data_IF_806269471608
#
_entry.id   IF_806269471608
#
_cell.length_a   1.000
_cell.length_b   1.000
_cell.length_c   1.000
_cell.angle_alpha   90.00
_cell.angle_beta   90.00
_cell.angle_gamma   90.00
#
_symmetry.space_group_name_H-M   'P 1'
#
loop_
_entity.id
_entity.type
_entity.pdbx_description
1 polymer ?
#
# COMPACT_ATOMS: atom_id res chain seq x y z
N UNK A 1 -2.49 18.37 -0.07
CA UNK A 1 -1.67 17.33 0.84
C UNK A 1 -1.83 15.96 -0.15
N UNK A 2 -0.26 15.39 -0.50
CA UNK A 2 -1.18 14.28 -1.20
C UNK A 2 -0.41 12.88 -0.01
N UNK A 3 -1.04 11.58 0.37
CA UNK A 3 -0.75 11.01 1.05
C UNK A 3 -0.82 9.46 0.56
N UNK A 4 0.63 8.88 0.69
CA UNK A 4 0.37 7.56 0.13
C UNK A 4 0.11 6.25 1.63
N UNK A 5 -0.52 5.44 1.42
CA UNK A 5 -0.57 4.24 2.16
C UNK A 5 -0.62 3.44 1.84
N UNK A 6 1.23 2.75 1.67
CA UNK A 6 0.57 0.70 1.32
C UNK A 6 -0.12 0.41 2.01
N UNK A 7 -0.81 -0.39 1.68
CA UNK A 7 -1.90 -1.33 2.01
C UNK A 7 -1.75 -3.22 1.88
N UNK A 8 -1.11 -3.90 2.29
CA UNK A 8 -0.89 -5.66 1.97
C UNK A 8 -2.23 -6.30 3.01
N UNK A 9 -3.14 -5.43 3.27
CA UNK A 9 -4.05 -6.54 4.13
C UNK A 9 -4.13 -6.49 5.46
N UNK A 10 -3.04 -6.21 5.85
CA UNK A 10 -2.52 -6.25 7.59
C UNK A 10 -3.58 -5.42 8.22
N UNK A 11 -3.51 -5.55 9.60
CA UNK A 11 -4.44 -4.77 10.70
C UNK A 11 -3.65 -3.23 10.83
N UNK A 12 -2.21 -3.49 10.78
CA UNK A 12 -1.50 -2.48 10.98
C UNK A 12 -1.61 -1.16 9.69
N UNK A 13 -1.80 -1.80 8.41
CA UNK A 13 -1.93 -1.31 7.49
C UNK A 13 -3.40 -0.74 7.33
N UNK A 14 -4.58 -1.33 8.14
CA UNK A 14 -5.77 -0.66 7.78
C UNK A 14 -6.11 0.52 8.99
N UNK A 15 -5.01 0.56 10.25
CA UNK A 15 -4.96 1.46 10.84
C UNK A 15 -4.20 2.32 10.56
N UNK A 16 -3.56 2.65 9.51
CA UNK A 16 -2.69 3.94 9.02
C UNK A 16 -3.39 4.44 7.87
N UNK A 17 -4.64 4.14 7.54
CA UNK A 17 -6.17 4.35 6.27
C UNK A 17 -6.66 5.15 7.79
N UNK A 18 -6.80 4.84 9.05
CA UNK A 18 -7.61 5.48 10.15
C UNK A 18 -7.19 6.59 10.96
N UNK A 19 -5.79 6.64 10.49
CA UNK A 19 -4.79 7.40 10.87
C UNK A 19 -5.09 8.95 9.81
N UNK A 20 -5.11 8.45 8.79
CA UNK A 20 -5.23 9.18 7.34
C UNK A 20 -6.20 10.08 7.33
N UNK A 21 -7.41 9.38 7.94
CA UNK A 21 -8.71 9.66 7.83
C UNK A 21 -8.65 10.84 8.76
N UNK A 22 -8.61 10.58 10.16
CA UNK A 22 -8.69 11.49 10.72
C UNK A 22 -7.99 12.61 10.46
N UNK A 23 -6.87 12.86 10.13
CA UNK A 23 -6.34 13.48 9.36
C UNK A 23 -6.79 14.70 7.91
N UNK A 24 -7.46 13.58 7.27
CA UNK A 24 -8.03 14.44 6.40
C UNK A 24 -9.57 15.20 6.59
N UNK A 25 -9.98 14.55 8.03
CA UNK A 25 -10.94 15.50 8.66
C UNK A 25 -10.44 16.68 9.39
N UNK A 26 -9.36 16.95 9.34
CA UNK A 26 -8.86 18.09 10.41
C UNK A 26 -8.04 18.90 9.59
N UNK A 27 -7.94 18.54 8.50
CA UNK A 27 -7.02 19.38 7.13
C UNK A 27 -7.60 19.18 6.53
N UNK A 28 -8.31 20.59 5.33
CA UNK A 28 -8.32 20.70 4.26
C UNK A 28 -7.58 20.41 3.12
N UNK A 29 -8.14 19.42 1.87
CA UNK A 29 -7.01 19.26 0.53
C UNK A 29 -6.41 17.92 1.01
N UNK A 30 -6.84 16.94 1.93
CA UNK A 30 -5.84 15.72 1.62
C UNK A 30 -6.28 15.02 0.70
N UNK A 31 -5.38 14.35 -0.18
CA UNK A 31 -5.59 13.42 -1.13
C UNK A 31 -4.81 12.13 -0.76
N UNK A 32 -5.81 10.76 -0.44
CA UNK A 32 -5.01 9.40 -0.28
C UNK A 32 -5.29 9.04 -1.08
N UNK A 33 -4.08 8.12 -1.38
CA UNK A 33 -3.75 7.70 -2.38
C UNK A 33 -3.52 5.82 -1.68
N UNK A 34 -4.20 5.30 -2.08
CA UNK A 34 -4.34 3.73 -1.46
C UNK A 34 -3.09 2.91 -2.64
N UNK A 35 -2.35 2.16 -1.98
CA UNK A 35 -1.13 1.13 -2.93
C UNK A 35 -1.05 -0.08 -2.18
N UNK A 36 -1.24 -1.21 -3.49
CA UNK A 36 -1.06 -2.44 -2.84
C UNK A 36 -0.11 -2.65 -3.83
N UNK A 37 1.15 -3.84 -3.59
CA UNK A 37 2.35 -4.42 -4.28
C UNK A 37 1.81 -5.61 -4.15
N UNK A 38 1.12 -6.21 -5.83
CA UNK A 38 1.55 -7.69 -5.73
C UNK A 38 2.93 -8.23 -6.40
N UNK A 39 3.74 -8.96 -5.46
CA UNK A 39 4.67 -9.58 -5.83
C UNK A 39 4.34 -10.37 -7.23
N UNK A 40 5.50 -9.86 -8.61
CA UNK A 40 5.24 -10.82 -9.40
C UNK A 40 5.42 -12.69 -9.27
N UNK A 41 4.79 -12.88 -10.26
CA UNK A 41 4.90 -14.66 -10.46
C UNK A 41 6.27 -14.39 -11.74
N UNK A 42 7.24 -15.19 -11.11
CA UNK A 42 8.39 -15.25 -11.85
C UNK A 42 8.77 -16.78 -11.75
N UNK A 43 8.00 -18.18 -11.86
CA UNK A 43 8.18 -19.24 -12.12
C UNK A 43 7.87 -19.10 -13.51
N UNK A 44 9.12 -19.71 -14.34
CA UNK A 44 8.72 -20.01 -15.58
C UNK A 44 7.82 -20.75 -15.88
N UNK A 45 7.83 -22.12 -14.90
CA UNK A 45 6.91 -23.47 -15.44
C UNK A 45 5.10 -22.90 -14.94
N UNK A 46 4.90 -21.49 -13.85
CA UNK A 46 3.80 -21.07 -14.05
C UNK A 46 3.33 -20.44 -15.03
N UNK A 47 4.04 -19.47 -15.46
CA UNK A 47 4.07 -19.04 -16.80
C UNK A 47 3.62 -19.64 -18.20
N UNK A 48 4.14 -21.25 -18.45
CA UNK A 48 4.02 -21.52 -18.91
C UNK A 48 2.17 -22.37 -19.27
N UNK A 49 1.64 -22.47 -18.33
CA UNK A 49 0.33 -22.85 -18.39
C UNK A 49 -1.44 -21.24 -18.35
N UNK A 50 -0.26 -20.00 -18.71
CA UNK A 50 -1.35 -19.22 -18.47
C UNK A 50 -0.66 -18.05 -19.47
N UNK A 51 -1.66 -17.33 -19.81
CA UNK A 51 -1.41 -16.18 -20.81
C UNK A 51 -1.40 -15.14 -19.99
N UNK A 52 -0.97 -13.64 -20.52
CA UNK A 52 -0.65 -12.67 -20.15
C UNK A 52 -1.74 -12.17 -19.49
N UNK A 53 -3.16 -12.20 -20.32
CA UNK A 53 -4.38 -12.12 -19.51
C UNK A 53 -5.28 -12.39 -18.52
N UNK A 54 -4.36 -14.04 -18.33
CA UNK A 54 -4.97 -14.61 -17.12
C UNK A 54 -4.25 -13.98 -16.07
N UNK A 55 -2.63 -14.07 -16.27
CA UNK A 55 -1.22 -13.58 -15.49
C UNK A 55 -2.29 -11.96 -14.79
N UNK A 56 -2.70 -10.75 -15.65
CA UNK A 56 -2.75 -9.45 -15.51
C UNK A 56 -4.43 -9.65 -14.44
N UNK A 57 -5.71 -10.52 -14.90
CA UNK A 57 -6.15 -10.94 -14.08
C UNK A 57 -5.56 -11.29 -12.34
N UNK A 58 -5.11 -12.09 -12.17
CA UNK A 58 -4.54 -12.91 -10.99
C UNK A 58 -3.99 -11.26 -10.59
N UNK A 59 -2.96 -10.48 -11.09
CA UNK A 59 -2.60 -9.19 -10.12
C UNK A 59 -3.57 -8.55 -9.91
N UNK A 60 -4.96 -8.16 -10.44
CA UNK A 60 -5.78 -7.60 -10.44
C UNK A 60 -6.71 -8.25 -8.86
N UNK A 61 -6.80 -8.92 -8.90
CA UNK A 61 -7.82 -9.82 -8.14
C UNK A 61 -6.96 -9.89 -6.71
N UNK A 62 -6.01 -10.21 -6.82
CA UNK A 62 -5.02 -9.77 -5.62
C UNK A 62 -5.05 -8.93 -4.83
N UNK A 63 -4.79 -7.44 -5.54
CA UNK A 63 -4.65 -6.18 -5.56
C UNK A 63 -6.18 -5.75 -4.92
N UNK A 64 -7.18 -6.36 -5.59
CA UNK A 64 -8.29 -6.04 -4.78
C UNK A 64 -8.72 -6.26 -3.70
N UNK A 65 -8.50 -7.72 -3.43
CA UNK A 65 -8.23 -8.32 -2.32
C UNK A 65 -7.50 -7.92 -1.15
N UNK A 66 -6.53 -7.54 -1.23
CA UNK A 66 -5.95 -6.77 -0.15
C UNK A 66 -6.54 -5.20 0.00
N UNK A 67 -6.68 -4.69 -0.87
CA UNK A 67 -7.60 -2.99 -0.66
C UNK A 67 -8.67 -3.16 -0.21
N UNK A 68 -9.61 -3.96 -0.15
CA UNK A 68 -10.92 -4.43 0.07
C UNK A 68 -10.95 -3.80 1.41
N UNK A 69 -10.61 -3.97 2.40
CA UNK A 69 -11.19 -3.21 3.84
C UNK A 69 -10.77 -2.17 3.97
N UNK A 70 -9.70 -1.36 3.46
CA UNK A 70 -9.46 -0.15 3.39
C UNK A 70 -10.33 0.81 2.52
N UNK A 71 -10.73 0.27 1.11
CA UNK A 71 -11.45 0.83 0.48
C UNK A 71 -13.14 1.29 1.35
N UNK A 72 -13.40 0.00 1.51
CA UNK A 72 -14.44 -0.21 2.27
C UNK A 72 -14.50 1.23 3.42
N UNK A 73 -13.98 1.25 4.33
CA UNK A 73 -13.71 1.96 5.34
C UNK A 73 -13.32 3.54 4.52
N UNK A 74 -12.87 3.56 3.82
CA UNK A 74 -12.65 5.38 3.42
C UNK A 74 -14.36 5.75 2.76
N UNK A 75 -14.88 4.45 1.94
CA UNK A 75 -16.24 4.46 1.27
C UNK A 75 -16.92 5.18 2.55
N UNK A 76 -17.02 4.68 3.70
CA UNK A 76 -18.10 5.05 4.69
C UNK A 76 -17.94 6.11 5.57
N UNK A 77 -16.79 7.24 5.18
CA UNK A 77 -16.42 8.13 5.76
C UNK A 77 -16.67 9.61 4.45
N UNK A 78 -16.64 9.57 3.30
CA UNK A 78 -16.65 10.08 2.38
C UNK A 78 -15.60 11.29 2.21
N UNK A 79 -14.65 10.81 2.62
CA UNK A 79 -12.94 11.10 2.00
C UNK A 79 -12.34 10.31 1.18
N UNK A 80 -12.15 11.46 -0.20
CA UNK A 80 -11.82 10.99 -1.40
C UNK A 80 -10.55 10.62 -1.39
N UNK A 81 -10.24 9.22 -2.17
CA UNK A 81 -9.12 8.23 -2.33
C UNK A 81 -8.63 7.74 -3.50
N UNK A 82 -7.80 7.64 -4.20
CA UNK A 82 -7.28 7.30 -5.37
C UNK A 82 -6.80 5.56 -4.75
N UNK A 83 -7.30 4.52 -5.48
CA UNK A 83 -6.21 3.69 -5.23
C UNK A 83 -5.31 3.08 -6.58
N UNK A 84 -4.28 2.01 -6.28
CA UNK A 84 -3.28 1.53 -7.48
C UNK A 84 -2.88 0.01 -6.92
N UNK A 85 -2.91 -0.73 -7.50
CA UNK A 85 -2.74 -1.98 -7.57
C UNK A 85 -0.91 -1.80 -8.02
N UNK A 86 0.14 -1.76 -8.14
CA UNK A 86 1.41 -2.07 -8.60
C UNK A 86 1.73 -4.00 -8.76
N UNK A 87 2.70 -3.89 -9.73
CA UNK A 87 3.30 -5.30 -9.17
C UNK A 87 4.96 -4.87 -9.49
N UNK A 88 5.44 -5.29 -8.42
CA UNK A 88 7.24 -5.44 -8.32
C UNK A 88 7.63 -6.04 -6.77
N UNK A 89 8.69 -5.02 -6.98
CA UNK A 89 9.08 -5.42 -5.09
C UNK A 89 9.02 -3.95 -4.37
N UNK A 90 7.78 -4.78 -3.45
CA UNK A 90 7.10 -3.84 -2.62
C UNK A 90 7.54 -2.48 -2.12
N UNK A 91 9.47 -2.16 -1.59
CA UNK A 91 9.29 -1.13 -1.06
C UNK A 91 9.44 -0.21 -2.30
N UNK A 92 10.49 -0.93 -3.68
CA UNK A 92 10.83 0.41 -4.35
C UNK A 92 9.71 0.26 -5.27
N UNK A 93 8.76 -0.30 -5.39
CA UNK A 93 7.71 0.17 -6.32
C UNK A 93 6.80 1.13 -5.43
N UNK A 94 6.31 1.34 -4.50
CA UNK A 94 6.03 1.90 -3.46
C UNK A 94 7.06 3.17 -3.21
N UNK A 95 8.06 3.63 -3.67
CA UNK A 95 8.54 4.98 -3.38
C UNK A 95 8.40 5.38 -5.15
N UNK A 96 8.43 4.81 -5.62
CA UNK A 96 8.45 5.28 -7.58
C UNK A 96 6.83 5.85 -7.46
N UNK A 97 6.46 5.19 -6.90
CA UNK A 97 5.16 5.40 -7.04
C UNK A 97 4.34 7.05 -6.40
N UNK A 98 5.33 6.84 -5.20
CA UNK A 98 4.95 8.44 -4.57
C UNK A 98 6.18 9.39 -5.16
N UNK A 99 7.00 8.99 -5.98
CA UNK A 99 7.69 10.09 -6.57
C UNK A 99 6.96 10.23 -8.28
N UNK A 100 6.86 9.51 -8.46
CA UNK A 100 5.99 9.68 -9.91
C UNK A 100 4.72 10.45 -9.67
N UNK A 101 3.97 10.51 -8.71
CA UNK A 101 2.41 11.12 -7.97
C UNK A 101 2.71 11.99 -7.03
N UNK A 102 3.70 12.78 -6.98
CA UNK A 102 4.20 13.83 -6.33
C UNK A 102 3.81 14.05 -4.71
N UNK A 103 3.67 12.64 -4.03
CA UNK A 103 3.26 12.27 -2.68
C UNK A 103 3.75 13.50 -2.05
N UNK A 104 3.43 13.73 -0.83
CA UNK A 104 4.00 14.37 -0.02
C UNK A 104 4.22 13.29 1.25
N UNK A 105 4.06 12.68 1.51
CA UNK A 105 4.24 12.04 3.32
C UNK A 105 3.65 10.36 2.57
N UNK A 106 4.30 9.83 3.35
CA UNK A 106 3.82 7.95 3.52
C UNK A 106 3.47 7.96 4.82
N UNK A 107 2.47 7.06 5.23
CA UNK A 107 1.76 6.77 6.09
C UNK A 107 1.94 5.04 5.83
N UNK A 108 2.38 4.48 7.17
CA UNK A 108 2.18 2.93 6.71
C UNK A 108 2.22 2.30 7.96
N UNK A 109 1.92 1.10 7.87
CA UNK A 109 1.86 0.33 9.34
C UNK A 109 3.33 -0.24 9.60
N UNK A 110 3.41 -0.79 10.54
CA UNK A 110 4.88 -1.17 10.40
C UNK A 110 5.39 -2.40 10.53
N UNK A 111 4.08 -2.93 10.72
CA UNK A 111 4.09 -4.54 10.31
C UNK A 111 2.98 -5.11 9.04
N UNK A 112 3.68 -6.23 8.61
CA UNK A 112 3.17 -7.37 7.62
C UNK A 112 2.55 -7.70 7.75
N UNK A 113 1.53 -9.03 7.37
CA UNK A 113 0.75 -10.07 6.84
C UNK A 113 1.73 -11.06 8.13
N UNK A 114 2.73 -10.84 7.71
CA UNK A 114 3.67 -11.96 8.23
C UNK A 114 4.72 -11.80 9.32
N UNK A 115 4.10 -11.07 10.32
CA UNK A 115 4.53 -10.15 11.25
C UNK A 115 4.97 -11.41 12.33
N UNK A 116 6.39 -11.31 12.63
CA UNK A 116 7.15 -12.30 13.71
C UNK A 116 6.68 -11.24 15.25
N UNK A 117 6.33 -12.28 16.14
CA UNK A 117 5.87 -11.51 17.74
C UNK A 117 6.77 -9.65 17.90
N UNK A 118 8.15 -10.45 18.27
CA UNK A 118 9.05 -9.83 18.14
C UNK A 118 9.80 -9.04 17.40
N UNK A 119 9.19 -8.46 16.28
CA UNK A 119 9.92 -7.76 15.22
C UNK A 119 9.33 -6.17 15.59
N UNK A 120 9.28 -5.25 15.82
CA UNK A 120 8.74 -3.84 16.11
C UNK A 120 8.46 -3.26 14.22
N UNK A 121 9.43 -3.33 13.45
CA UNK A 121 9.18 -2.92 12.17
C UNK A 121 9.29 -3.93 11.37
N UNK A 122 8.76 -4.44 10.22
CA UNK A 122 8.65 -5.15 8.89
C UNK A 122 9.57 -4.75 7.97
N UNK A 123 9.89 -5.74 6.86
CA UNK A 123 11.16 -5.72 5.93
C UNK A 123 10.91 -4.44 5.11
N UNK A 124 9.44 -4.39 4.78
CA UNK A 124 8.84 -3.39 3.53
C UNK A 124 9.21 -1.58 3.99
N UNK A 125 8.62 -1.96 5.60
CA UNK A 125 8.59 -0.32 6.01
C UNK A 125 9.88 -0.17 6.45
N UNK A 126 10.94 -0.81 6.48
CA UNK A 126 12.57 -0.54 6.78
C UNK A 126 13.11 -0.03 5.89
N UNK A 127 12.40 -0.86 4.38
CA UNK A 127 13.02 -0.58 3.33
C UNK A 127 12.78 0.82 2.69
N UNK A 128 11.69 0.80 2.57
CA UNK A 128 11.16 2.47 2.65
C UNK A 128 11.55 3.21 3.21
N UNK A 129 12.00 2.78 4.14
CA UNK A 129 12.27 4.31 4.76
C UNK A 129 13.84 4.64 4.73
N UNK A 130 14.57 3.45 4.07
CA UNK A 130 15.68 3.60 3.27
C UNK A 130 16.32 4.20 2.16
N UNK A 131 15.08 4.02 1.44
CA UNK A 131 14.81 4.36 0.02
C UNK A 131 13.94 5.78 -0.36
N UNK A 132 13.45 6.29 0.80
CA UNK A 132 12.30 7.64 0.34
C UNK A 132 12.62 8.81 1.46
N UNK A 133 12.72 9.66 0.92
CA UNK A 133 13.43 11.26 0.95
C UNK A 133 11.85 11.95 1.63
N UNK A 134 11.02 11.50 1.39
CA UNK A 134 9.56 11.70 2.54
C UNK A 134 9.32 11.79 3.44
N UNK A 135 8.75 12.66 4.39
CA UNK A 135 8.20 11.99 5.95
C UNK A 135 7.51 10.42 6.27
N UNK A 136 7.74 9.89 6.87
CA UNK A 136 7.18 8.59 7.16
C UNK A 136 6.61 8.21 8.21
N UNK A 137 5.06 8.22 8.11
CA UNK A 137 4.64 8.11 9.99
C UNK A 137 4.08 6.95 9.85
N UNK A 138 4.67 5.82 11.30
CA UNK A 138 4.44 4.49 10.99
C UNK A 138 3.77 4.31 11.91
N UNK A 139 3.09 3.11 11.41
CA UNK A 139 1.82 2.92 12.46
C UNK A 139 2.01 1.70 13.12
N UNK A 140 1.82 1.75 14.65
CA UNK A 140 1.66 0.02 15.08
C UNK A 140 0.58 -0.72 14.85
#
# INVERSE_FOLDING_TARGET
>A
MKILIPIDGSASALRAVEHAILLAKSQAEVNIHLVTIVAPILSGHVKMFINDDQLNSYYRDEGYRALQSAREKLDQTGVAYHHHIGVGHAAETLVQYAKENHCDQIIMGTRGMSAIADLVMGSVATKVIHLCNLPVTLIK
#
